data_IF_789915912632
#
_entry.id   IF_789915912632
#
_cell.length_a   1.000
_cell.length_b   1.000
_cell.length_c   1.000
_cell.angle_alpha   90.00
_cell.angle_beta   90.00
_cell.angle_gamma   90.00
#
_symmetry.space_group_name_H-M   'P 1'
#
loop_
_entity.id
_entity.type
_entity.pdbx_description
1 polymer ?
#
# COMPACT_ATOMS: atom_id res chain seq x y z
N UNK A 1 -2.14 9.56 -6.49
CA UNK A 1 -1.58 8.38 -6.77
C UNK A 1 -0.61 7.70 -7.64
N UNK A 2 0.64 7.33 -7.53
CA UNK A 2 1.27 6.99 -8.55
C UNK A 2 1.32 5.73 -9.18
N UNK A 3 2.14 5.63 -10.20
CA UNK A 3 2.03 3.87 -10.48
C UNK A 3 3.43 3.75 -11.07
N UNK A 4 4.17 2.97 -10.78
CA UNK A 4 5.28 2.49 -10.93
C UNK A 4 5.33 1.34 -12.32
N UNK A 5 5.74 1.64 -13.62
CA UNK A 5 6.54 0.46 -14.79
C UNK A 5 7.29 0.09 -14.70
N UNK A 6 7.60 -1.14 -15.03
CA UNK A 6 8.97 -1.79 -15.23
C UNK A 6 8.73 -2.25 -16.43
N UNK A 7 9.87 -1.94 -17.02
CA UNK A 7 10.35 -1.92 -18.63
C UNK A 7 11.35 -2.41 -18.79
N UNK A 8 11.39 -3.48 -20.20
CA UNK A 8 12.95 -3.96 -20.35
C UNK A 8 12.37 -3.82 -21.91
N UNK A 9 13.85 -3.31 -22.62
CA UNK A 9 14.36 -3.30 -23.82
C UNK A 9 14.75 -4.23 -24.43
N UNK A 10 14.65 -5.36 -25.18
CA UNK A 10 15.81 -6.59 -25.97
C UNK A 10 16.31 -5.23 -27.03
N UNK A 11 17.97 -6.14 -26.99
CA UNK A 11 19.08 -5.02 -27.69
C UNK A 11 18.64 -4.90 -29.23
N UNK A 12 17.53 -5.96 -29.92
CA UNK A 12 17.39 -6.28 -31.39
C UNK A 12 16.48 -5.63 -31.31
N UNK A 13 15.54 -4.24 -30.57
CA UNK A 13 14.22 -3.80 -30.71
C UNK A 13 14.83 -2.44 -31.63
N UNK A 14 14.20 -2.19 -33.14
CA UNK A 14 14.71 -1.01 -33.16
C UNK A 14 14.32 0.15 -32.50
N UNK A 15 14.94 1.38 -32.38
CA UNK A 15 14.50 2.42 -31.64
C UNK A 15 13.08 3.19 -32.53
N UNK A 16 12.45 2.84 -32.85
CA UNK A 16 11.49 3.97 -33.64
C UNK A 16 10.42 3.10 -32.79
N UNK A 17 10.51 1.40 -32.71
CA UNK A 17 9.62 0.91 -31.70
C UNK A 17 9.50 1.40 -30.92
N UNK A 18 10.41 0.99 -30.24
CA UNK A 18 11.07 1.77 -28.88
C UNK A 18 10.03 2.90 -28.67
N UNK A 19 10.78 3.80 -28.98
CA UNK A 19 9.71 5.07 -28.81
C UNK A 19 8.09 5.19 -28.89
N UNK A 20 8.14 4.36 -29.88
CA UNK A 20 5.81 4.13 -30.34
C UNK A 20 5.49 3.57 -29.29
N UNK A 21 6.23 2.58 -29.01
CA UNK A 21 5.97 1.25 -27.45
C UNK A 21 5.82 2.03 -25.99
N UNK A 22 6.65 2.94 -26.25
CA UNK A 22 6.79 3.35 -25.14
C UNK A 22 6.17 4.81 -24.54
N UNK A 23 5.78 5.58 -25.80
CA UNK A 23 5.09 6.69 -25.60
C UNK A 23 3.67 5.98 -25.53
N UNK A 24 3.01 5.48 -26.18
CA UNK A 24 1.96 4.65 -26.42
C UNK A 24 0.95 3.97 -24.84
N UNK A 25 2.55 3.73 -24.55
CA UNK A 25 2.56 2.88 -23.14
C UNK A 25 2.27 4.00 -21.91
N UNK A 26 2.80 5.08 -21.93
CA UNK A 26 2.93 6.32 -20.87
C UNK A 26 1.72 7.07 -20.86
N UNK A 27 1.47 7.17 -22.20
CA UNK A 27 0.50 7.82 -22.67
C UNK A 27 -0.87 7.59 -21.88
N UNK A 28 -0.95 6.04 -21.86
CA UNK A 28 -1.97 5.37 -21.41
C UNK A 28 -2.18 5.56 -19.97
N UNK A 29 -0.61 5.60 -19.49
CA UNK A 29 -0.59 5.98 -17.63
C UNK A 29 -1.32 6.83 -17.33
N UNK A 30 -0.88 7.97 -17.77
CA UNK A 30 -0.79 9.73 -17.89
C UNK A 30 -2.11 9.97 -17.69
N UNK A 31 -2.98 9.33 -18.19
CA UNK A 31 -4.48 9.63 -17.92
C UNK A 31 -4.83 9.40 -16.48
N UNK A 32 -4.67 8.30 -15.84
CA UNK A 32 -4.81 7.97 -14.77
C UNK A 32 -3.82 8.57 -13.41
N UNK A 33 -2.48 8.57 -13.70
CA UNK A 33 -1.46 8.96 -12.85
C UNK A 33 -0.71 10.03 -12.91
N UNK A 34 -0.77 11.40 -12.11
CA UNK A 34 0.38 12.53 -12.27
C UNK A 34 2.19 12.24 -11.65
N UNK A 35 1.88 11.06 -11.45
CA UNK A 35 3.15 10.74 -10.62
C UNK A 35 3.64 9.12 -11.22
N UNK A 36 4.54 9.69 -11.98
CA UNK A 36 5.51 8.25 -13.09
C UNK A 36 6.53 7.98 -12.43
N UNK A 37 6.69 6.64 -12.52
CA UNK A 37 8.11 5.86 -12.08
C UNK A 37 8.56 4.37 -12.97
N UNK A 38 8.96 4.90 -14.26
CA UNK A 38 9.82 3.76 -14.89
C UNK A 38 10.72 3.07 -13.89
N UNK A 39 10.85 1.94 -14.15
CA UNK A 39 12.02 0.84 -13.98
C UNK A 39 12.60 0.07 -14.86
N UNK A 40 13.77 -0.32 -15.04
CA UNK A 40 14.16 -1.53 -15.53
C UNK A 40 15.38 -1.10 -16.39
N UNK A 41 15.79 -2.49 -17.37
CA UNK A 41 17.16 -2.70 -18.16
C UNK A 41 16.65 -2.25 -19.77
N UNK A 42 16.35 -1.23 -20.12
CA UNK A 42 16.50 -0.24 -21.21
C UNK A 42 17.55 -0.64 -22.68
N UNK A 43 18.70 -1.14 -21.88
CA UNK A 43 19.71 -1.22 -23.08
C UNK A 43 20.10 -0.30 -23.90
N UNK A 44 20.54 0.92 -23.27
CA UNK A 44 20.43 2.17 -23.48
C UNK A 44 22.07 2.40 -22.73
N UNK A 45 23.68 2.41 -23.24
CA UNK A 45 24.65 2.58 -22.17
C UNK A 45 24.56 4.28 -21.86
N UNK A 46 24.04 4.36 -20.99
CA UNK A 46 23.95 6.07 -20.16
C UNK A 46 25.47 6.88 -20.13
N UNK A 47 25.98 5.48 -20.02
CA UNK A 47 27.70 6.34 -20.07
C UNK A 47 27.93 7.16 -21.50
N UNK A 48 27.52 6.35 -22.45
CA UNK A 48 27.84 6.49 -23.99
C UNK A 48 26.91 6.85 -24.63
N UNK A 49 26.67 8.13 -24.46
CA UNK A 49 25.50 9.29 -24.89
C UNK A 49 25.33 8.92 -26.21
N UNK A 50 26.28 8.62 -27.25
CA UNK A 50 26.14 8.74 -28.70
C UNK A 50 24.87 7.67 -29.17
N UNK A 51 24.76 6.89 -28.35
CA UNK A 51 23.45 6.39 -28.35
C UNK A 51 22.18 5.99 -27.80
N UNK A 52 21.85 7.13 -26.98
CA UNK A 52 21.22 7.05 -26.17
C UNK A 52 19.91 7.84 -26.52
N UNK A 53 20.12 8.76 -28.07
CA UNK A 53 19.18 9.65 -28.12
C UNK A 53 17.70 8.97 -28.21
N UNK A 54 17.30 7.62 -28.17
CA UNK A 54 15.75 7.27 -28.41
C UNK A 54 15.24 7.50 -26.68
N UNK A 55 16.29 7.10 -25.80
CA UNK A 55 15.68 7.24 -24.62
C UNK A 55 15.44 8.83 -24.11
N UNK A 56 16.51 9.35 -24.63
CA UNK A 56 16.44 11.36 -24.30
C UNK A 56 15.25 12.04 -24.55
N UNK A 57 15.05 11.44 -25.73
CA UNK A 57 13.81 12.29 -26.84
C UNK A 57 12.26 11.74 -26.05
N UNK A 58 12.26 10.39 -25.57
CA UNK A 58 11.10 10.14 -24.67
C UNK A 58 11.25 11.01 -23.13
N UNK A 59 12.57 10.97 -22.53
CA UNK A 59 12.66 11.55 -21.01
C UNK A 59 12.26 13.14 -21.36
N UNK A 60 12.54 13.58 -22.82
CA UNK A 60 12.07 15.20 -22.23
C UNK A 60 10.66 15.59 -23.36
N UNK A 61 9.78 14.42 -23.65
CA UNK A 61 8.81 14.23 -23.94
C UNK A 61 7.56 14.50 -22.72
N UNK A 62 8.39 13.38 -21.50
CA UNK A 62 7.43 13.16 -20.33
C UNK A 62 8.22 13.78 -19.18
N UNK A 63 8.89 14.66 -19.31
CA UNK A 63 9.86 15.53 -18.25
C UNK A 63 10.66 14.20 -17.12
N UNK A 64 11.05 13.20 -18.16
CA UNK A 64 11.55 11.83 -17.43
C UNK A 64 12.66 12.52 -16.48
N UNK A 65 13.03 12.45 -15.67
CA UNK A 65 14.54 12.50 -14.94
C UNK A 65 15.14 11.07 -14.90
N UNK A 66 16.27 10.70 -15.41
CA UNK A 66 17.31 9.52 -14.65
C UNK A 66 17.85 9.82 -13.42
N UNK A 67 17.64 8.80 -12.42
CA UNK A 67 17.78 8.99 -10.81
C UNK A 67 19.30 8.16 -10.92
N UNK A 68 19.71 7.41 -12.00
CA UNK A 68 20.62 6.05 -11.72
C UNK A 68 22.18 7.01 -12.34
N UNK A 69 23.56 7.41 -11.26
CA UNK A 69 24.07 8.12 -11.57
C UNK A 69 25.34 7.32 -12.11
N UNK A 70 25.41 5.96 -11.80
CA UNK A 70 26.50 5.03 -11.88
C UNK A 70 26.36 4.09 -12.59
N UNK A 71 27.29 3.41 -12.69
CA UNK A 71 26.90 2.10 -13.63
C UNK A 71 26.49 0.81 -12.92
N UNK A 72 25.57 0.18 -13.68
CA UNK A 72 24.73 -0.70 -13.28
C UNK A 72 25.31 -2.17 -13.77
N UNK A 73 25.94 -2.01 -14.78
CA UNK A 73 26.28 -3.59 -15.47
C UNK A 73 27.67 -3.70 -15.92
N UNK A 74 28.48 -4.49 -15.12
CA UNK A 74 29.49 -4.66 -15.32
C UNK A 74 30.38 -6.25 -16.05
N UNK A 75 30.35 -6.27 -17.43
CA UNK A 75 30.96 -7.39 -17.88
C UNK A 75 32.41 -7.66 -17.26
N UNK A 76 33.44 -8.97 -17.36
CA UNK A 76 33.93 -9.15 -17.21
C UNK A 76 34.85 -8.51 -19.00
N UNK A 77 35.97 -8.15 -18.48
CA UNK A 77 36.78 -7.98 -19.59
C UNK A 77 36.12 -6.14 -20.67
N UNK A 78 35.06 -5.59 -19.93
CA UNK A 78 34.22 -4.76 -20.62
C UNK A 78 34.42 -3.80 -19.67
N UNK A 79 34.52 -2.19 -20.19
CA UNK A 79 33.98 -1.35 -19.30
C UNK A 79 32.50 -1.10 -18.65
N UNK A 80 32.47 -0.71 -17.56
CA UNK A 80 30.89 -0.87 -17.12
C UNK A 80 30.11 0.17 -17.23
N UNK A 81 28.90 -0.41 -17.91
CA UNK A 81 28.39 0.17 -18.38
C UNK A 81 26.73 0.54 -17.46
N UNK A 82 25.84 2.02 -17.91
CA UNK A 82 24.35 2.05 -17.12
C UNK A 82 23.78 1.89 -18.05
N UNK A 83 23.11 1.06 -18.18
CA UNK A 83 21.58 0.11 -18.70
C UNK A 83 20.63 0.35 -17.91
N UNK A 84 20.49 -0.08 -16.88
CA UNK A 84 19.50 0.20 -16.11
C UNK A 84 18.98 1.68 -15.62
N UNK A 85 17.88 2.04 -15.51
CA UNK A 85 17.00 3.72 -14.96
C UNK A 85 15.99 3.22 -13.96
N UNK A 86 16.17 4.21 -13.64
CA UNK A 86 14.80 4.65 -12.71
C UNK A 86 14.53 6.24 -13.16
N UNK A 87 13.53 6.26 -14.38
CA UNK A 87 12.77 7.41 -14.45
C UNK A 87 11.97 8.10 -13.93
N UNK A 88 11.71 8.92 -13.54
CA UNK A 88 10.14 9.66 -12.99
C UNK A 88 10.36 11.01 -13.68
N UNK A 89 9.08 11.76 -13.35
CA UNK A 89 8.50 13.28 -13.42
C UNK A 89 8.70 13.93 -12.33
N UNK A 90 8.69 13.12 -11.20
CA UNK A 90 8.33 13.91 -10.02
C UNK A 90 9.56 12.96 -9.31
N UNK A 91 10.88 13.97 -9.15
CA UNK A 91 12.44 13.41 -8.29
C UNK A 91 12.27 13.91 -7.58
N UNK A 92 11.23 14.77 -6.95
CA UNK A 92 11.28 15.06 -4.88
C UNK A 92 10.55 13.93 -4.11
N UNK A 93 9.86 13.28 -5.18
CA UNK A 93 9.09 12.18 -4.19
C UNK A 93 10.16 11.06 -4.26
N UNK A 94 10.92 10.97 -4.79
CA UNK A 94 12.09 9.82 -4.77
C UNK A 94 12.76 10.17 -4.06
N UNK A 95 13.91 9.46 -3.13
CA UNK A 95 14.74 9.34 -2.53
C UNK A 95 15.96 7.98 -2.09
N UNK A 96 17.03 8.02 -1.15
CA UNK A 96 17.82 6.87 -1.67
C UNK A 96 18.12 5.87 -2.58
N UNK A 97 18.28 6.42 -3.24
CA UNK A 97 18.62 6.01 -4.63
C UNK A 97 19.69 4.84 -4.45
N UNK A 98 19.81 3.79 -4.80
CA UNK A 98 20.65 2.74 -4.35
C UNK A 98 20.81 1.66 -5.68
N UNK A 99 22.76 1.52 -5.88
CA UNK A 99 22.88 0.79 -6.68
C UNK A 99 24.17 -0.17 -6.22
N UNK A 100 23.61 -1.00 -6.37
CA UNK A 100 24.69 -1.70 -5.36
C UNK A 100 24.51 -3.65 -5.67
N UNK A 101 25.80 -4.44 -5.65
CA UNK A 101 25.88 -5.59 -5.81
C UNK A 101 25.04 -6.54 -4.55
N UNK A 102 23.98 -7.33 -5.12
CA UNK A 102 23.36 -8.22 -4.22
C UNK A 102 23.94 -9.79 -4.55
N UNK A 103 24.89 -9.87 -4.81
CA UNK A 103 25.08 -11.10 -4.77
C UNK A 103 24.54 -12.35 -5.81
N UNK A 104 23.58 -12.23 -6.10
CA UNK A 104 22.45 -12.54 -7.05
C UNK A 104 22.49 -12.79 -8.85
N UNK A 105 23.44 -11.45 -8.89
CA UNK A 105 23.49 -11.38 -10.67
C UNK A 105 25.07 -11.38 -10.80
N UNK A 106 25.46 -11.92 -11.79
CA UNK A 106 27.01 -12.37 -12.45
C UNK A 106 26.90 -11.06 -12.78
N UNK A 107 26.32 -9.97 -13.46
CA UNK A 107 26.46 -8.95 -14.45
C UNK A 107 25.91 -7.55 -13.85
N UNK A 108 24.66 -7.47 -13.08
CA UNK A 108 23.76 -6.21 -13.14
C UNK A 108 23.89 -6.18 -11.25
N UNK A 109 24.19 -4.78 -10.89
CA UNK A 109 23.76 -4.40 -9.82
C UNK A 109 22.12 -4.40 -9.67
N UNK A 110 21.68 -4.37 -8.27
CA UNK A 110 20.60 -3.84 -7.44
C UNK A 110 20.37 -2.82 -7.71
N UNK A 111 19.72 -2.29 -8.52
CA UNK A 111 19.21 -0.47 -8.25
C UNK A 111 17.70 -0.81 -7.28
N UNK A 112 17.44 0.02 -6.61
CA UNK A 112 16.57 0.56 -5.88
C UNK A 112 16.02 2.31 -5.59
N UNK A 113 15.03 2.32 -5.14
CA UNK A 113 14.84 3.79 -4.45
C UNK A 113 13.50 3.81 -3.56
N UNK A 114 13.43 4.94 -2.51
CA UNK A 114 12.39 4.98 -1.31
C UNK A 114 11.22 5.73 -2.39
N UNK A 115 10.39 5.64 -2.39
CA UNK A 115 9.24 6.06 -2.57
C UNK A 115 8.46 7.20 -1.19
N UNK A 116 8.48 8.62 -1.40
CA UNK A 116 8.09 9.53 -0.36
C UNK A 116 5.93 9.36 -0.84
N UNK A 117 5.52 8.66 0.80
CA UNK A 117 4.14 8.29 0.13
C UNK A 117 3.83 8.91 1.67
N UNK A 118 2.74 9.64 1.88
CA UNK A 118 1.36 9.34 2.85
C UNK A 118 0.76 8.08 3.16
N UNK A 119 1.16 7.56 4.15
CA UNK A 119 0.44 6.26 4.40
C UNK A 119 -0.82 6.59 4.89
N UNK A 120 -2.07 6.18 3.77
CA UNK A 120 -3.04 6.63 4.64
C UNK A 120 -3.39 6.41 6.40
N UNK A 121 -4.15 6.84 6.87
CA UNK A 121 -4.20 6.43 8.52
C UNK A 121 -5.13 5.40 8.55
N UNK A 122 -5.04 4.67 9.33
CA UNK A 122 -5.03 3.47 9.93
C UNK A 122 -6.45 3.41 9.78
N UNK A 123 -7.45 2.41 9.06
CA UNK A 123 -9.23 2.68 9.14
C UNK A 123 -9.57 2.37 10.67
N UNK A 124 -9.94 3.82 11.53
CA UNK A 124 -11.05 3.72 12.89
C UNK A 124 -11.96 2.85 12.40
N UNK A 125 -12.21 1.63 13.10
CA UNK A 125 -13.43 0.94 13.24
C UNK A 125 -14.07 1.16 14.65
N UNK A 126 -15.40 1.66 14.48
CA UNK A 126 -16.11 1.59 15.43
C UNK A 126 -16.57 0.19 15.95
N UNK A 127 -16.60 -0.46 17.06
CA UNK A 127 -17.70 -1.60 17.82
C UNK A 127 -18.15 -0.80 18.71
N UNK A 128 -19.47 -1.38 19.30
CA UNK A 128 -20.62 -1.51 20.36
C UNK A 128 -20.42 -3.00 20.67
N UNK A 129 -19.70 -2.48 22.09
CA UNK A 129 -19.53 -3.20 23.46
C UNK A 129 -20.47 -2.89 24.84
N UNK A 130 -20.63 -4.09 25.08
CA UNK A 130 -21.01 -4.09 26.67
C UNK A 130 -19.46 -3.41 27.68
N UNK A 131 -19.90 -2.54 28.83
CA UNK A 131 -19.07 -2.33 29.41
C UNK A 131 -18.63 -2.75 30.50
N UNK A 132 -17.57 -3.86 30.66
CA UNK A 132 -17.91 -4.69 32.36
C UNK A 132 -16.52 -3.86 32.59
N UNK A 133 -16.42 -2.45 33.00
CA UNK A 133 -15.55 -1.14 33.79
C UNK A 133 -16.03 -1.43 35.22
N UNK A 134 -17.63 -1.59 35.50
CA UNK A 134 -17.99 -1.16 36.75
C UNK A 134 -18.95 -2.41 36.84
N UNK A 135 -18.82 -3.40 36.57
CA UNK A 135 -19.61 -4.66 36.41
C UNK A 135 -19.34 -5.41 37.42
N UNK A 136 -20.10 -5.52 38.00
CA UNK A 136 -20.48 -6.65 39.92
C UNK A 136 -20.91 -7.76 39.49
N UNK A 137 -20.39 -8.91 39.39
CA UNK A 137 -21.35 -9.64 38.85
C UNK A 137 -22.24 -10.41 40.13
N UNK A 138 -22.35 -10.00 41.41
CA UNK A 138 -23.11 -10.63 42.64
C UNK A 138 -23.90 -9.94 42.20
N UNK A 139 -23.67 -8.37 42.05
CA UNK A 139 -24.88 -7.46 41.96
C UNK A 139 -25.93 -7.68 40.59
N UNK A 140 -25.21 -8.16 40.06
CA UNK A 140 -25.83 -8.70 38.51
C UNK A 140 -27.06 -9.62 38.48
N UNK A 141 -26.13 -10.83 39.16
CA UNK A 141 -26.77 -11.91 39.57
C UNK A 141 -28.20 -11.92 40.53
N UNK A 142 -27.73 -11.25 40.99
CA UNK A 142 -28.90 -10.72 42.05
C UNK A 142 -30.07 -9.99 41.25
N UNK A 143 -29.90 -9.04 40.49
CA UNK A 143 -30.78 -8.57 40.09
C UNK A 143 -31.56 -9.30 38.55
N UNK A 144 -30.88 -9.81 38.10
CA UNK A 144 -31.33 -11.34 37.16
C UNK A 144 -32.35 -12.11 37.76
N UNK A 145 -31.66 -12.25 39.22
CA UNK A 145 -32.67 -13.15 39.80
C UNK A 145 -34.26 -12.49 40.33
N UNK A 146 -34.36 -11.38 40.12
CA UNK A 146 -35.66 -10.53 40.45
C UNK A 146 -36.85 -10.20 39.37
N UNK A 147 -35.82 -10.85 38.10
CA UNK A 147 -36.78 -10.16 37.15
C UNK A 147 -37.73 -11.08 36.66
N UNK A 148 -39.06 -10.27 36.58
CA UNK A 148 -40.44 -10.57 36.85
C UNK A 148 -40.87 -11.15 35.17
N UNK A 149 -39.88 -12.35 34.88
CA UNK A 149 -40.38 -13.14 33.71
C UNK A 149 -41.62 -13.45 33.28
N UNK A 150 -42.06 -13.88 34.38
CA UNK A 150 -43.58 -14.41 34.02
C UNK A 150 -44.53 -13.45 33.90
N UNK A 151 -44.25 -12.45 33.67
CA UNK A 151 -45.27 -11.15 32.93
C UNK A 151 -45.10 -11.15 31.24
N UNK A 152 -44.06 -11.92 31.08
CA UNK A 152 -44.04 -12.01 29.30
C UNK A 152 -44.84 -13.21 29.07
N UNK A 153 -45.29 -13.90 29.62
CA UNK A 153 -46.78 -15.09 29.61
C UNK A 153 -48.20 -14.35 29.63
N UNK A 154 -48.54 -12.90 30.15
CA UNK A 154 -49.56 -12.16 29.31
C UNK A 154 -49.39 -11.92 27.82
N UNK A 155 -48.70 -12.28 26.96
CA UNK A 155 -48.77 -12.38 25.44
C UNK A 155 -49.07 -13.75 25.29
N UNK A 156 -50.04 -13.83 23.62
CA UNK A 156 -50.74 -15.01 23.32
C UNK A 156 -49.33 -15.91 22.49
N UNK A 157 -48.55 -14.75 21.72
CA UNK A 157 -47.85 -14.37 20.44
C UNK A 157 -46.32 -15.10 21.05
N UNK A 158 -46.30 -16.11 20.36
CA UNK A 158 -44.25 -16.59 20.87
C UNK A 158 -43.07 -15.40 20.47
N UNK A 159 -43.73 -14.61 19.22
CA UNK A 159 -42.50 -13.34 18.96
C UNK A 159 -42.83 -12.35 20.45
N UNK A 160 -44.00 -12.19 20.39
CA UNK A 160 -44.00 -10.99 21.75
C UNK A 160 -43.47 -11.23 22.99
N UNK A 161 -43.82 -12.56 23.91
CA UNK A 161 -43.61 -13.24 24.74
C UNK A 161 -41.29 -13.11 24.30
N UNK A 162 -40.82 -13.58 23.49
CA UNK A 162 -39.59 -13.15 23.05
C UNK A 162 -39.12 -11.67 23.08
N UNK A 163 -39.81 -10.90 22.53
CA UNK A 163 -39.61 -8.98 22.47
C UNK A 163 -39.34 -9.39 24.25
N UNK A 164 -40.65 -9.38 25.29
CA UNK A 164 -40.38 -8.98 26.64
C UNK A 164 -39.61 -9.81 27.27
N UNK A 165 -39.34 -10.85 26.87
CA UNK A 165 -38.01 -11.21 27.57
C UNK A 165 -36.36 -10.87 27.67
N UNK A 166 -36.54 -10.37 26.25
CA UNK A 166 -35.62 -9.26 25.45
C UNK A 166 -35.19 -7.92 26.34
N UNK A 167 -36.94 -7.47 26.19
CA UNK A 167 -36.50 -6.30 26.68
C UNK A 167 -36.24 -6.25 28.22
N UNK A 168 -36.97 -7.23 29.25
CA UNK A 168 -36.64 -7.00 30.63
C UNK A 168 -35.15 -7.88 31.04
N UNK A 169 -34.78 -8.40 30.11
CA UNK A 169 -32.80 -8.61 30.53
C UNK A 169 -32.31 -7.52 29.63
N UNK A 170 -32.42 -6.99 28.48
CA UNK A 170 -31.58 -5.98 28.48
C UNK A 170 -31.68 -4.59 29.32
N UNK A 171 -32.60 -4.45 29.98
CA UNK A 171 -32.96 -3.05 30.53
C UNK A 171 -31.39 -3.52 32.14
N UNK A 172 -31.50 -4.70 32.51
CA UNK A 172 -30.82 -5.36 33.43
C UNK A 172 -28.89 -4.86 32.85
N UNK A 173 -29.33 -5.75 31.82
CA UNK A 173 -27.50 -5.44 31.20
C UNK A 173 -27.28 -4.29 30.66
N UNK A 174 -28.16 -3.30 30.35
CA UNK A 174 -28.15 -1.75 30.29
C UNK A 174 -27.28 -1.23 31.95
N UNK A 175 -28.26 -1.24 32.89
CA UNK A 175 -27.46 -0.91 33.97
C UNK A 175 -26.15 -1.01 34.32
N UNK A 176 -25.96 -2.58 34.21
CA UNK A 176 -24.20 -3.55 34.98
C UNK A 176 -24.05 -3.09 33.92
N UNK A 177 -23.91 -3.89 32.61
CA UNK A 177 -22.94 -3.46 31.40
C UNK A 177 -23.47 -2.70 30.21
N UNK A 178 -23.36 -1.40 30.38
CA UNK A 178 -24.11 -0.32 29.44
C UNK A 178 -23.08 -0.66 28.12
N UNK A 179 -24.17 -0.95 27.05
CA UNK A 179 -23.58 -0.69 25.65
C UNK A 179 -22.24 0.60 25.43
N UNK A 180 -21.35 0.60 25.28
CA UNK A 180 -20.72 1.71 24.70
C UNK A 180 -19.96 1.48 23.31
N UNK A 181 -19.30 2.53 22.51
CA UNK A 181 -18.87 2.26 21.70
C UNK A 181 -17.61 3.08 21.98
N UNK A 182 -16.89 1.89 21.24
CA UNK A 182 -15.17 2.17 20.75
C UNK A 182 -14.69 2.19 19.78
N UNK A 183 -13.23 2.99 19.80
CA UNK A 183 -12.69 3.17 18.79
C UNK A 183 -11.65 2.28 18.47
N UNK A 184 -11.69 1.32 17.87
CA UNK A 184 -10.20 0.28 17.70
C UNK A 184 -9.52 0.66 16.39
N UNK A 185 -8.35 0.56 16.94
CA UNK A 185 -7.64 0.88 15.69
C UNK A 185 -7.45 -0.40 14.88
N UNK A 186 -7.27 -0.58 13.56
CA UNK A 186 -6.83 -2.10 12.69
C UNK A 186 -5.35 -1.62 13.29
N UNK A 187 -4.52 -2.80 13.83
CA UNK A 187 -3.33 -2.80 13.82
C UNK A 187 -2.75 -2.53 11.96
N UNK A 188 -1.92 -2.02 12.29
CA UNK A 188 -1.27 -1.25 10.92
C UNK A 188 -0.47 -2.89 10.74
N UNK A 189 -0.49 -3.34 9.62
CA UNK A 189 0.69 -4.20 9.09
C UNK A 189 1.86 -4.15 9.63
N UNK A 190 2.57 -4.80 9.60
CA UNK A 190 3.97 -4.75 10.60
C UNK A 190 4.62 -4.05 9.55
N UNK A 191 5.10 -2.42 9.13
CA UNK A 191 5.93 -2.39 8.06
C UNK A 191 7.05 -2.69 9.00
N UNK A 192 8.24 -3.72 8.14
CA UNK A 192 9.56 -3.88 8.45
C UNK A 192 10.44 -2.66 8.56
N UNK A 193 10.53 -2.44 9.32
CA UNK A 193 11.61 -0.74 9.80
C UNK A 193 12.91 -1.69 9.22
N UNK A 194 13.44 -1.51 7.88
CA UNK A 194 14.49 -1.93 7.44
C UNK A 194 15.41 -0.87 7.87
N UNK A 195 16.24 -0.74 9.44
CA UNK A 195 17.39 -0.03 9.63
C UNK A 195 18.32 -0.21 8.58
N UNK A 196 19.18 0.40 8.20
CA UNK A 196 20.74 0.79 7.26
C UNK A 196 21.12 1.32 8.19
#
# INVERSE_FOLDING_TARGET
MGDCLRLSRPLSMPNASFIDDFTTCIDKVHVHFDNIIVIGDLNYDLVKPAKTQPLHTVCDIFDFTNLIKTPTCFMKDAPPSMLDVILTNRPSLLFNITNSTCGISDLHNMISCVIKGAAPPPNKRKIKCRSYKHFDERVFSEAVGVIPFDVAYVFDEVDDIYWAHEVLLTDVLNDHAPIKEKTVKTSKPQTSKSSL
#
